data_IF_696160054391
#
_entry.id   IF_696160054391
#
_cell.length_a   1.000
_cell.length_b   1.000
_cell.length_c   1.000
_cell.angle_alpha   90.00
_cell.angle_beta   90.00
_cell.angle_gamma   90.00
#
_symmetry.space_group_name_H-M   'P 1'
#
loop_
_entity.id
_entity.type
_entity.pdbx_description
1 polymer ?
#
# COMPACT_ATOMS: atom_id res chain seq x y z
N UNK A 1 -13.46 4.02 -13.99
CA UNK A 1 -12.51 3.19 -13.51
C UNK A 1 -11.83 2.39 -14.34
N UNK A 2 -9.96 2.52 -13.80
CA UNK A 2 -9.73 1.58 -14.67
C UNK A 2 -9.63 0.84 -14.03
N UNK A 3 -9.22 -0.97 -15.19
CA UNK A 3 -10.08 -2.11 -14.48
C UNK A 3 -8.75 -3.19 -14.78
N UNK A 4 -8.49 -2.42 -12.85
CA UNK A 4 -7.29 -3.28 -12.36
C UNK A 4 -7.60 -4.59 -11.76
N UNK A 5 -7.01 -5.63 -12.30
CA UNK A 5 -6.73 -7.08 -11.55
C UNK A 5 -6.43 -7.29 -10.06
N UNK A 6 -6.44 -6.13 -8.71
CA UNK A 6 -5.72 -6.39 -7.75
C UNK A 6 -6.02 -5.01 -7.10
N UNK A 7 -5.78 -4.65 -6.00
CA UNK A 7 -5.91 -3.84 -4.77
C UNK A 7 -4.34 -3.52 -4.07
N UNK A 8 -4.08 -2.57 -3.37
CA UNK A 8 -3.24 -2.58 -3.25
C UNK A 8 -3.68 -2.20 -1.19
N UNK A 9 -2.87 -2.76 -0.56
CA UNK A 9 -3.23 -3.03 0.72
C UNK A 9 -1.77 -2.34 1.55
N UNK A 10 -2.14 -1.31 3.01
CA UNK A 10 -1.03 -1.35 3.39
C UNK A 10 -0.84 -2.29 4.76
N UNK A 11 0.29 -2.81 5.13
CA UNK A 11 0.79 -3.97 5.92
C UNK A 11 0.71 -3.45 7.19
N UNK A 12 0.70 -3.89 8.47
CA UNK A 12 1.35 -4.10 9.44
C UNK A 12 3.00 -3.21 9.86
N UNK A 13 3.61 -3.73 8.95
CA UNK A 13 4.89 -3.37 9.29
C UNK A 13 4.95 -2.08 8.35
N UNK A 14 4.01 -1.10 7.84
CA UNK A 14 3.91 -0.08 7.29
C UNK A 14 4.83 -0.29 5.45
N UNK A 15 4.40 -2.18 5.60
CA UNK A 15 4.90 -2.08 3.73
C UNK A 15 3.76 -1.82 2.83
N UNK A 16 4.14 -2.60 1.78
CA UNK A 16 2.57 -2.67 0.61
C UNK A 16 2.46 -4.41 0.24
N UNK A 17 1.19 -4.30 0.68
CA UNK A 17 0.37 -5.25 0.01
C UNK A 17 -0.17 -5.45 -1.41
N UNK A 18 -0.02 -6.34 -2.01
CA UNK A 18 -1.47 -6.36 -3.31
C UNK A 18 -2.13 -7.73 -3.28
N UNK A 19 -3.42 -7.54 -3.16
CA UNK A 19 -4.40 -8.63 -3.43
C UNK A 19 -4.54 -8.96 -5.03
N UNK A 20 -4.47 -10.02 -5.74
CA UNK A 20 -5.36 -10.32 -6.52
C UNK A 20 -6.64 -10.79 -6.90
N UNK A 21 -7.49 -10.66 -8.54
CA UNK A 21 -8.35 -10.84 -8.38
C UNK A 21 -8.83 -12.42 -8.18
N UNK A 22 -8.32 -12.86 -8.01
CA UNK A 22 -8.18 -14.83 -7.42
C UNK A 22 -7.64 -14.94 -5.79
N UNK A 23 -8.01 -13.69 -5.55
CA UNK A 23 -8.09 -14.34 -3.66
C UNK A 23 -6.52 -14.00 -3.19
N UNK A 24 -5.15 -13.97 -3.97
CA UNK A 24 -3.91 -14.34 -3.07
C UNK A 24 -3.41 -12.94 -3.00
N UNK A 25 -2.83 -13.16 -1.95
CA UNK A 25 -2.12 -12.02 -1.57
C UNK A 25 -0.77 -12.03 -1.65
N UNK A 26 0.35 -11.12 -2.06
CA UNK A 26 1.66 -10.98 -2.26
C UNK A 26 2.28 -9.63 -1.11
N UNK A 27 3.74 -10.13 -1.26
CA UNK A 27 4.55 -8.75 -0.66
C UNK A 27 5.14 -8.80 -2.22
N UNK A 28 5.55 -6.74 -1.70
CA UNK A 28 6.63 -6.30 -2.68
C UNK A 28 7.91 -7.09 -2.53
N UNK A 29 8.11 -7.56 -3.39
CA UNK A 29 9.36 -8.39 -2.88
C UNK A 29 11.12 -7.62 -3.60
N UNK A 30 10.98 -7.21 -4.92
CA UNK A 30 11.80 -6.07 -5.70
C UNK A 30 11.34 -5.72 -6.78
N UNK A 31 11.92 -4.30 -7.35
CA UNK A 31 11.51 -3.63 -8.41
C UNK A 31 12.57 -3.33 -9.32
N UNK A 32 12.63 -3.67 -10.93
CA UNK A 32 13.73 -3.48 -11.55
C UNK A 32 13.35 -2.24 -12.49
N UNK A 33 14.05 -1.37 -12.68
CA UNK A 33 13.92 -0.28 -14.06
C UNK A 33 14.67 -1.04 -15.37
N UNK A 34 13.98 -0.55 -16.00
CA UNK A 34 14.53 -1.10 -17.89
C UNK A 34 15.31 -0.06 -18.21
N UNK A 35 15.73 -0.19 -19.26
CA UNK A 35 16.20 0.97 -20.10
C UNK A 35 15.63 1.81 -20.43
N UNK A 36 13.91 1.78 -20.64
CA UNK A 36 13.26 2.75 -21.24
C UNK A 36 12.50 3.40 -20.16
N UNK A 37 13.11 3.89 -18.76
CA UNK A 37 12.70 4.10 -17.15
C UNK A 37 11.01 3.18 -16.60
N UNK A 38 11.13 2.07 -17.27
CA UNK A 38 9.68 1.43 -16.90
C UNK A 38 9.82 0.72 -15.75
N UNK A 39 9.12 0.64 -14.82
CA UNK A 39 9.76 0.17 -13.53
C UNK A 39 8.40 -0.93 -13.18
N UNK A 40 8.88 -2.26 -13.39
CA UNK A 40 8.68 -3.24 -13.31
C UNK A 40 8.62 -3.73 -11.67
N UNK A 41 7.44 -3.90 -10.77
CA UNK A 41 7.35 -4.22 -9.98
C UNK A 41 7.35 -6.19 -9.79
N UNK A 42 8.07 -6.44 -8.54
CA UNK A 42 8.00 -8.40 -8.21
C UNK A 42 7.61 -8.20 -7.05
N UNK A 43 6.38 -9.69 -7.31
CA UNK A 43 5.35 -9.84 -5.74
C UNK A 43 5.30 -11.46 -5.34
N UNK A 44 5.67 -11.65 -4.40
CA UNK A 44 5.90 -12.78 -3.87
C UNK A 44 4.43 -13.38 -3.08
N UNK A 45 3.92 -14.55 -3.32
CA UNK A 45 2.73 -14.71 -2.27
C UNK A 45 3.54 -15.16 -0.69
N UNK A 46 2.36 -14.20 0.26
CA UNK A 46 2.84 -14.10 1.17
C UNK A 46 2.89 -15.52 1.75
N UNK A 47 2.29 -16.56 1.45
CA UNK A 47 2.29 -17.97 2.26
C UNK A 47 3.37 -18.70 1.66
N UNK A 48 4.61 -18.39 0.54
CA UNK A 48 5.56 -19.19 -0.03
C UNK A 48 6.60 -19.00 1.32
N UNK A 49 6.84 -18.76 2.36
CA UNK A 49 7.48 -18.82 3.41
C UNK A 49 6.78 -19.34 4.55
N UNK A 50 5.81 -18.95 4.97
CA UNK A 50 4.90 -19.12 6.32
C UNK A 50 3.51 -19.27 5.59
N UNK A 51 2.68 -20.09 5.97
CA UNK A 51 1.48 -20.70 5.94
C UNK A 51 0.18 -19.63 6.57
N UNK A 52 -0.60 -19.39 6.52
CA UNK A 52 -1.74 -18.71 7.29
C UNK A 52 -1.57 -19.45 9.04
N UNK A 53 -1.16 -20.53 9.17
CA UNK A 53 -0.80 -20.87 11.03
C UNK A 53 0.95 -20.52 10.93
N UNK A 54 1.45 -20.04 10.55
CA UNK A 54 2.66 -20.17 10.89
C UNK A 54 3.73 -21.36 10.56
N UNK A 55 2.72 -22.08 10.04
CA UNK A 55 3.58 -23.41 9.76
C UNK A 55 4.07 -23.37 7.74
N UNK A 56 5.60 -23.83 7.78
CA UNK A 56 5.99 -23.40 6.42
C UNK A 56 5.17 -24.46 5.54
N UNK A 57 4.29 -23.78 4.66
CA UNK A 57 4.56 -24.01 3.04
C UNK A 57 5.36 -23.49 2.53
N UNK A 58 6.78 -25.25 2.81
CA UNK A 58 7.67 -25.36 1.94
C UNK A 58 7.59 -25.30 0.04
N UNK A 59 6.30 -25.35 0.36
CA UNK A 59 6.32 -25.71 -1.50
C UNK A 59 5.22 -24.72 -2.23
N UNK A 60 5.04 -23.46 -1.88
CA UNK A 60 4.24 -22.22 -2.09
C UNK A 60 5.66 -21.73 -3.35
N UNK A 61 5.23 -21.68 -4.74
CA UNK A 61 6.48 -20.94 -5.37
C UNK A 61 5.31 -19.07 -5.81
N UNK A 62 4.03 -19.47 -5.26
CA UNK A 62 3.22 -17.93 -6.13
C UNK A 62 4.23 -16.66 -6.25
N UNK A 63 4.33 -16.60 -7.66
CA UNK A 63 4.97 -15.03 -8.00
C UNK A 63 4.33 -14.13 -8.73
N UNK A 64 4.47 -12.76 -8.76
CA UNK A 64 3.53 -12.30 -10.22
C UNK A 64 4.49 -10.93 -10.29
N UNK A 65 4.25 -10.46 -11.20
CA UNK A 65 4.43 -8.93 -11.94
C UNK A 65 3.66 -8.24 -11.94
N UNK A 66 4.15 -6.60 -11.90
CA UNK A 66 3.40 -5.11 -12.40
C UNK A 66 4.09 -4.70 -12.66
N UNK A 67 2.92 -4.48 -13.72
CA UNK A 67 4.13 -4.04 -15.18
C UNK A 67 2.78 -2.68 -15.49
N UNK A 68 2.92 -1.42 -16.08
CA UNK A 68 1.74 -0.78 -16.63
C UNK A 68 0.42 -0.70 -16.03
N UNK A 69 0.55 -1.17 -14.79
CA UNK A 69 -1.03 -1.13 -13.93
C UNK A 69 -1.73 -2.69 -14.61
N UNK A 70 -0.66 -3.66 -14.44
CA UNK A 70 -1.39 -4.61 -15.05
C UNK A 70 -0.74 -6.02 -14.20
N UNK A 71 -1.09 -6.95 -13.33
CA UNK A 71 -0.89 -7.44 -12.39
C UNK A 71 -0.82 -8.59 -13.12
N UNK A 72 0.31 -9.24 -13.39
CA UNK A 72 0.43 -10.85 -13.48
C UNK A 72 1.04 -11.75 -13.33
N UNK A 73 0.31 -13.05 -12.52
CA UNK A 73 0.70 -14.32 -12.16
C UNK A 73 1.98 -14.78 -12.97
N UNK A 74 3.00 -14.78 -12.89
CA UNK A 74 4.45 -15.62 -13.17
C UNK A 74 4.48 -16.80 -12.96
N UNK A 75 3.83 -17.45 -11.46
CA UNK A 75 3.94 -18.82 -11.00
C UNK A 75 3.08 -19.02 -10.32
N UNK A 76 2.76 -20.09 -10.85
CA UNK A 76 1.05 -20.48 -9.93
C UNK A 76 1.71 -20.79 -8.78
N UNK A 77 0.24 -20.67 -7.52
CA UNK A 77 0.24 -21.25 -6.39
C UNK A 77 0.01 -22.98 -6.28
N UNK A 78 0.42 -23.07 -5.15
CA UNK A 78 0.53 -24.98 -4.91
C UNK A 78 -0.81 -24.94 -3.77
N UNK A 79 -1.10 -23.43 -3.39
CA UNK A 79 -2.35 -23.96 -2.49
C UNK A 79 -3.60 -22.85 -2.86
N UNK A 80 -5.07 -23.36 -2.50
CA UNK A 80 -5.85 -22.58 -2.70
C UNK A 80 -5.83 -21.30 -2.11
N UNK A 81 -6.54 -20.28 -2.47
CA UNK A 81 -6.47 -19.03 -1.80
C UNK A 81 -7.28 -19.16 -0.39
N UNK A 82 -6.99 -18.25 0.11
CA UNK A 82 -7.23 -18.27 1.59
C UNK A 82 -8.24 -17.19 2.00
N UNK A 83 -9.59 -17.18 1.30
CA UNK A 83 -10.42 -16.20 1.17
C UNK A 83 -11.00 -15.74 2.45
N UNK A 84 -11.00 -16.00 4.23
CA UNK A 84 -11.21 -15.57 5.09
C UNK A 84 -9.84 -14.33 5.55
N UNK A 85 -8.71 -15.16 5.17
CA UNK A 85 -7.23 -14.33 5.43
C UNK A 85 -7.29 -12.85 4.67
N UNK A 86 -7.82 -13.22 3.53
CA UNK A 86 -7.96 -11.80 2.40
C UNK A 86 -8.28 -10.98 2.94
N UNK A 87 -9.82 -11.20 3.02
CA UNK A 87 -11.14 -10.45 3.23
C UNK A 87 -10.62 -9.49 4.69
N UNK A 88 -9.89 -10.31 5.58
CA UNK A 88 -9.18 -9.54 6.88
C UNK A 88 -8.28 -8.93 6.45
N UNK A 89 -7.55 -9.24 5.61
CA UNK A 89 -6.47 -8.15 5.28
C UNK A 89 -6.71 -7.01 4.47
N UNK A 90 -7.58 -7.21 3.50
CA UNK A 90 -7.96 -6.31 2.74
C UNK A 90 -9.19 -5.62 3.76
N UNK A 91 -9.47 -5.38 4.68
CA UNK A 91 -9.98 -4.91 5.67
C UNK A 91 -8.84 -4.00 6.79
N UNK A 92 -8.45 -4.52 7.31
CA UNK A 92 -7.31 -4.04 8.20
C UNK A 92 -6.63 -3.19 6.90
N UNK A 93 -6.47 -3.54 5.74
CA UNK A 93 -5.18 -2.25 5.02
C UNK A 93 -6.08 -1.34 4.80
N UNK A 94 -7.13 -1.62 4.37
CA UNK A 94 -8.25 -0.07 4.26
C UNK A 94 -8.61 0.85 5.31
N UNK A 95 -8.58 -0.04 6.19
CA UNK A 95 -8.39 1.32 7.61
C UNK A 95 -7.36 1.71 8.06
N UNK A 96 -5.70 0.94 7.95
CA UNK A 96 -4.66 1.90 7.91
C UNK A 96 -4.10 2.78 7.11
N UNK A 97 -4.86 2.48 5.25
CA UNK A 97 -5.29 3.42 4.90
C UNK A 97 -6.40 5.07 4.77
N UNK A 98 -6.74 4.82 5.45
CA UNK A 98 -7.77 5.44 5.88
C UNK A 98 -7.09 6.58 6.78
N UNK A 99 -6.90 5.94 8.18
CA UNK A 99 -6.11 6.34 9.37
C UNK A 99 -4.60 7.15 8.77
N UNK A 100 -3.74 7.21 7.74
CA UNK A 100 -3.12 7.39 7.55
C UNK A 100 -3.29 8.71 6.24
N UNK A 101 -4.39 8.23 5.62
CA UNK A 101 -5.26 9.59 5.26
C UNK A 101 -5.88 10.72 5.58
N UNK A 102 -6.46 10.81 6.84
CA UNK A 102 -6.67 11.05 8.35
C UNK A 102 -5.06 11.86 8.86
N UNK A 103 -4.59 11.64 8.90
CA UNK A 103 -3.71 12.02 9.43
C UNK A 103 -2.92 12.98 9.03
N UNK A 104 -2.22 12.83 7.65
CA UNK A 104 -2.07 13.65 6.31
C UNK A 104 -3.22 14.86 6.67
N UNK A 105 -4.39 14.67 6.72
CA UNK A 105 -5.53 15.61 6.55
C UNK A 105 -5.30 16.64 8.16
N UNK A 106 -5.17 15.96 9.42
CA UNK A 106 -4.66 16.72 10.28
C UNK A 106 -4.06 17.42 10.38
N UNK A 107 -2.27 17.09 9.81
CA UNK A 107 -1.13 17.54 9.49
C UNK A 107 -0.98 19.21 8.37
N UNK A 108 -1.93 19.32 7.31
CA UNK A 108 -2.23 19.78 6.39
C UNK A 108 -3.00 20.88 7.07
N UNK A 109 -4.05 20.34 8.51
CA UNK A 109 -4.65 21.71 9.00
C UNK A 109 -4.12 22.24 9.71
N UNK A 110 -3.32 21.64 10.48
CA UNK A 110 -2.72 22.07 11.37
C UNK A 110 -1.68 23.08 11.04
N UNK A 111 -0.68 22.95 10.05
CA UNK A 111 -0.27 23.95 9.16
C UNK A 111 -1.15 24.86 8.58
N UNK A 112 -1.93 24.71 7.93
CA UNK A 112 -2.98 25.77 7.76
C UNK A 112 -3.37 26.51 9.13
N UNK A 113 -3.71 26.33 10.42
CA UNK A 113 -3.56 27.05 11.32
C UNK A 113 -2.75 27.73 11.91
N UNK A 114 -1.26 27.28 11.56
CA UNK A 114 0.30 27.83 11.92
C UNK A 114 0.19 29.09 11.08
N UNK A 115 -0.01 29.10 9.62
CA UNK A 115 0.75 30.17 8.86
C UNK A 115 -1.11 31.21 8.86
N UNK A 116 -2.09 30.96 9.27
CA UNK A 116 -3.10 31.75 9.62
C UNK A 116 -2.46 32.57 10.77
N UNK A 117 -2.39 31.82 11.96
CA UNK A 117 -1.80 32.63 13.10
C UNK A 117 -0.78 33.38 12.96
N UNK A 118 0.54 33.32 11.81
CA UNK A 118 1.34 34.41 11.59
C UNK A 118 0.71 35.46 10.36
N UNK A 119 0.06 35.15 9.84
CA UNK A 119 -0.80 36.49 8.96
C UNK A 119 -1.73 37.29 10.00
N UNK A 120 -2.21 36.97 11.00
CA UNK A 120 -3.17 37.62 11.83
C UNK A 120 -1.87 38.38 12.75
N UNK A 121 -1.15 37.56 13.00
CA UNK A 121 0.29 38.42 14.28
C UNK A 121 0.88 39.47 12.87
N UNK A 122 1.14 39.33 11.99
CA UNK A 122 1.71 40.50 10.85
C UNK A 122 0.69 41.33 10.82
N UNK A 123 -1.13 40.98 10.66
CA UNK A 123 -1.43 42.17 10.38
C UNK A 123 -1.29 43.42 11.84
N UNK A 124 -1.38 42.03 12.87
CA UNK A 124 -1.46 43.47 14.29
C UNK A 124 -0.17 44.06 14.50
N UNK A 125 0.66 43.34 14.04
CA UNK A 125 2.14 44.14 13.96
C UNK A 125 2.77 45.26 13.30
N UNK A 126 1.86 45.60 12.36
CA UNK A 126 1.85 46.26 11.30
C UNK A 126 0.80 47.67 11.73
N UNK A 127 -0.01 47.52 12.85
CA UNK A 127 -0.16 48.70 13.11
C UNK A 127 0.10 49.59 14.79
N UNK A 128 1.45 49.04 14.72
CA UNK A 128 2.21 49.73 16.04
C UNK A 128 3.15 50.46 15.62
N UNK A 129 2.81 51.11 14.26
CA UNK A 129 3.99 52.35 13.95
C UNK A 129 3.15 52.83 13.52
N UNK A 130 2.56 54.16 13.94
CA UNK A 130 2.31 55.22 13.42
C UNK A 130 2.00 56.73 14.77
#
# INVERSE_FOLDING_TARGET
MENRNYNFLDNEKGGLMLSDANGYLYWKHSEKRNTRDETRGYWRCIYCKEGPNGEKESSCKGYGSLFDNIFKVTTNHTHEPYEDVVVLKEFEGRIRQMLRRNQIRMQCAARACSTRAVESDLRFGLSAKN
#
